data_IF_371121738908
#
_entry.id   IF_371121738908
#
_cell.length_a   1.000
_cell.length_b   1.000
_cell.length_c   1.000
_cell.angle_alpha   90.00
_cell.angle_beta   90.00
_cell.angle_gamma   90.00
#
_symmetry.space_group_name_H-M   'P 1'
#
loop_
_entity.id
_entity.type
_entity.pdbx_description
1 polymer ?
#
# COMPACT_ATOMS: atom_id res chain seq x y z
N UNK A 1 6.70 -9.57 -60.16
CA UNK A 1 5.87 -8.95 -59.40
C UNK A 1 5.86 -9.46 -58.16
N UNK A 2 6.87 -8.25 -57.59
CA UNK A 2 6.56 -8.53 -55.64
C UNK A 2 5.69 -7.97 -54.92
N UNK A 3 4.94 -8.57 -54.56
CA UNK A 3 3.84 -7.30 -53.65
C UNK A 3 4.31 -7.21 -52.58
N UNK A 4 4.62 -5.57 -51.71
CA UNK A 4 4.81 -5.07 -50.84
C UNK A 4 3.98 -5.28 -49.76
N UNK A 5 4.07 -5.86 -48.90
CA UNK A 5 2.94 -5.61 -47.38
C UNK A 5 3.57 -4.53 -46.43
N UNK A 6 2.95 -3.56 -46.42
CA UNK A 6 3.20 -2.68 -45.28
C UNK A 6 2.18 -2.64 -43.97
N UNK A 7 3.64 -2.37 -42.94
CA UNK A 7 3.18 -1.88 -42.11
C UNK A 7 2.05 -1.40 -41.38
N UNK A 8 1.26 -1.79 -40.94
CA UNK A 8 -0.19 -1.12 -39.88
C UNK A 8 -0.18 -1.67 -38.48
N UNK A 9 1.06 -2.24 -37.77
CA UNK A 9 0.74 -2.75 -36.19
C UNK A 9 1.31 -1.76 -35.67
N UNK A 10 2.02 -0.39 -36.46
CA UNK A 10 2.74 0.71 -35.24
C UNK A 10 1.60 1.27 -34.54
N UNK A 11 0.94 1.97 -35.13
CA UNK A 11 -0.33 2.95 -34.29
C UNK A 11 -1.21 2.62 -33.68
N UNK A 12 -1.85 1.21 -33.14
CA UNK A 12 -2.68 0.79 -32.40
C UNK A 12 -1.84 0.81 -30.74
N UNK A 13 -0.79 0.77 -30.90
CA UNK A 13 -0.13 1.02 -29.36
C UNK A 13 0.59 1.94 -29.24
N UNK A 14 0.29 2.85 -30.04
CA UNK A 14 0.53 4.62 -29.37
C UNK A 14 -0.68 5.21 -28.88
N UNK A 15 -1.67 4.88 -29.29
CA UNK A 15 -3.25 5.16 -28.86
C UNK A 15 -3.76 4.34 -27.40
N UNK A 16 -3.13 3.39 -27.14
CA UNK A 16 -3.62 3.12 -25.81
C UNK A 16 -2.66 3.35 -24.51
N UNK A 17 -1.50 3.73 -25.06
CA UNK A 17 -0.68 4.33 -24.26
C UNK A 17 -0.74 5.65 -23.47
N UNK A 18 -1.80 6.66 -24.65
CA UNK A 18 -2.35 8.20 -24.39
C UNK A 18 -3.26 7.71 -23.39
N UNK A 19 -4.01 6.78 -23.45
CA UNK A 19 -5.53 6.80 -22.70
C UNK A 19 -5.31 6.02 -21.25
N UNK A 20 -4.28 5.50 -21.46
CA UNK A 20 -3.84 5.24 -19.55
C UNK A 20 -3.72 5.99 -18.72
N UNK A 21 -2.42 7.23 -19.51
CA UNK A 21 -2.15 8.05 -19.05
C UNK A 21 -3.16 9.67 -18.50
N UNK A 22 -3.98 8.69 -19.38
CA UNK A 22 -5.32 10.64 -19.15
C UNK A 22 -6.16 9.93 -18.40
N UNK A 23 -6.35 8.39 -17.91
CA UNK A 23 -7.10 8.42 -16.91
C UNK A 23 -6.27 8.25 -14.93
N UNK A 24 -5.15 7.93 -15.81
CA UNK A 24 -3.95 8.25 -14.11
C UNK A 24 -4.36 9.71 -13.68
N UNK A 25 -4.33 10.79 -14.83
CA UNK A 25 -4.03 12.29 -14.54
C UNK A 25 -5.72 12.30 -14.09
N UNK A 26 -6.55 11.84 -14.76
CA UNK A 26 -8.08 12.27 -14.26
C UNK A 26 -7.94 11.73 -12.51
N UNK A 27 -7.34 11.05 -12.58
CA UNK A 27 -7.77 10.58 -10.89
C UNK A 27 -7.22 11.41 -9.97
N UNK A 28 -5.95 12.09 -10.56
CA UNK A 28 -5.54 13.12 -9.55
C UNK A 28 -6.04 14.24 -9.58
N UNK A 29 -6.96 14.94 -10.31
CA UNK A 29 -7.37 15.97 -10.24
C UNK A 29 -8.95 15.98 -9.86
N UNK A 30 -9.27 14.68 -9.58
CA UNK A 30 -10.83 15.04 -8.88
C UNK A 30 -11.25 14.53 -7.78
N UNK A 31 -9.82 15.54 -6.98
CA UNK A 31 -9.77 15.83 -5.72
C UNK A 31 -10.54 17.02 -5.51
N UNK A 32 -11.87 17.57 -6.14
CA UNK A 32 -12.16 18.60 -5.70
C UNK A 32 -13.49 18.41 -4.48
N UNK A 33 -13.13 19.58 -3.50
CA UNK A 33 -13.91 19.83 -2.00
C UNK A 33 -15.62 19.61 -2.19
N UNK A 34 -15.78 18.32 -2.17
CA UNK A 34 -17.66 18.13 -1.17
C UNK A 34 -17.14 19.07 -0.10
N UNK A 35 -17.87 20.03 -0.39
CA UNK A 35 -19.18 21.15 1.05
C UNK A 35 -19.03 21.28 2.15
N UNK A 36 -18.21 21.56 2.76
CA UNK A 36 -18.84 22.30 4.12
C UNK A 36 -18.81 21.12 5.00
N UNK A 37 -17.90 20.67 5.29
CA UNK A 37 -17.15 20.32 7.21
C UNK A 37 -16.37 20.91 7.62
N UNK A 38 -16.30 21.52 9.26
CA UNK A 38 -15.62 22.37 9.89
C UNK A 38 -14.60 21.80 9.60
N UNK A 39 -13.61 22.50 8.85
CA UNK A 39 -12.04 22.08 8.85
C UNK A 39 -11.71 21.63 10.34
N UNK A 40 -11.36 20.98 11.01
CA UNK A 40 -10.80 20.47 12.07
C UNK A 40 -9.09 20.67 11.53
N UNK A 41 -8.30 21.54 12.55
CA UNK A 41 -6.88 21.83 11.68
C UNK A 41 -6.35 20.45 12.20
N UNK A 42 -5.53 20.36 10.46
CA UNK A 42 -5.02 19.33 10.20
C UNK A 42 -3.26 19.48 10.97
N UNK A 43 -2.77 18.68 11.67
CA UNK A 43 -1.80 18.25 11.89
C UNK A 43 -0.81 17.52 11.28
N UNK A 44 0.74 18.47 10.79
CA UNK A 44 1.43 17.50 9.92
C UNK A 44 2.58 17.29 10.81
N UNK A 45 2.86 16.39 10.79
CA UNK A 45 4.00 15.11 10.73
C UNK A 45 4.92 14.60 9.84
N UNK A 46 6.09 14.49 10.58
CA UNK A 46 7.28 13.75 9.55
C UNK A 46 7.64 12.20 10.08
N UNK A 47 7.91 10.95 9.62
CA UNK A 47 8.24 10.25 9.82
C UNK A 47 9.08 9.34 9.01
N UNK A 48 9.29 7.83 9.78
CA UNK A 48 10.42 7.06 8.58
C UNK A 48 9.90 5.75 9.57
N UNK A 49 9.82 4.85 7.94
CA UNK A 49 9.31 3.23 7.88
C UNK A 49 10.67 2.28 7.72
N UNK A 50 10.92 1.71 8.33
CA UNK A 50 11.89 0.48 8.25
C UNK A 50 11.42 -0.81 8.13
N UNK A 51 11.00 -1.49 6.42
CA UNK A 51 10.40 -2.53 6.32
C UNK A 51 11.44 -3.65 5.98
N UNK A 52 11.89 -4.40 6.73
CA UNK A 52 12.61 -5.81 6.38
C UNK A 52 11.73 -7.13 5.98
N UNK A 53 11.64 -7.55 4.79
CA UNK A 53 11.10 -8.47 4.16
C UNK A 53 11.79 -9.69 3.89
N UNK A 54 11.46 -11.06 4.27
CA UNK A 54 11.81 -12.14 3.55
C UNK A 54 10.65 -13.04 3.48
N UNK A 55 10.97 -13.60 2.01
CA UNK A 55 9.95 -14.51 1.16
C UNK A 55 10.64 -15.48 0.29
N UNK A 56 10.00 -16.46 0.78
CA UNK A 56 10.26 -18.10 0.56
C UNK A 56 9.16 -18.36 -0.54
N UNK A 57 9.52 -18.88 -1.74
CA UNK A 57 9.01 -20.01 -2.58
C UNK A 57 8.90 -21.60 -2.46
N UNK A 58 7.81 -22.09 -1.56
CA UNK A 58 7.52 -23.63 -1.36
C UNK A 58 7.62 -24.41 -2.38
N UNK A 59 6.62 -23.90 -3.14
CA UNK A 59 6.70 -24.79 -4.63
C UNK A 59 5.57 -23.46 -5.82
N UNK A 60 6.30 -24.05 -7.12
CA UNK A 60 6.07 -23.21 -8.00
C UNK A 60 5.01 -22.06 -8.35
N UNK A 61 3.57 -21.76 -7.40
CA UNK A 61 2.53 -21.21 -7.07
C UNK A 61 2.09 -20.42 -5.60
N UNK A 62 3.02 -21.19 -4.63
CA UNK A 62 2.73 -20.95 -3.67
C UNK A 62 4.30 -20.22 -2.38
N UNK A 63 4.38 -19.14 -1.80
CA UNK A 63 4.94 -18.73 -1.11
C UNK A 63 4.66 -18.23 0.29
N UNK A 64 5.54 -18.43 0.92
CA UNK A 64 5.57 -17.99 2.52
C UNK A 64 6.20 -16.17 2.97
N UNK A 65 5.52 -15.60 3.38
CA UNK A 65 6.55 -14.51 3.80
C UNK A 65 6.19 -14.15 5.35
N UNK A 66 7.45 -13.31 5.82
CA UNK A 66 7.59 -12.37 7.18
C UNK A 66 8.00 -11.19 6.87
N UNK A 67 7.25 -10.29 7.00
CA UNK A 67 7.70 -9.20 7.44
C UNK A 67 7.93 -8.42 8.65
N UNK A 68 8.82 -7.67 9.01
CA UNK A 68 8.87 -6.75 10.26
C UNK A 68 9.39 -5.19 9.98
N UNK A 69 8.13 -4.52 10.43
CA UNK A 69 8.53 -3.16 10.24
C UNK A 69 8.32 -1.87 11.30
N UNK A 70 9.14 -0.75 11.68
CA UNK A 70 9.38 -0.09 12.57
C UNK A 70 9.09 1.14 11.89
N UNK A 71 8.11 1.55 13.15
CA UNK A 71 7.53 3.10 11.85
C UNK A 71 7.86 4.15 13.73
N UNK A 72 8.71 5.30 13.25
CA UNK A 72 9.02 6.68 13.66
C UNK A 72 7.92 7.72 13.47
N UNK A 73 7.63 8.65 14.35
CA UNK A 73 6.57 9.97 14.21
C UNK A 73 7.40 11.13 14.74
N UNK A 74 6.43 11.82 14.82
CA UNK A 74 6.86 13.20 15.67
C UNK A 74 8.43 13.65 15.19
N UNK A 75 8.66 14.34 13.84
CA UNK A 75 9.56 14.55 13.34
C UNK A 75 10.83 13.20 13.34
N UNK A 76 10.66 11.98 13.45
CA UNK A 76 11.36 10.84 13.38
C UNK A 76 12.18 10.57 14.77
N UNK A 77 11.47 11.27 16.10
CA UNK A 77 11.81 11.65 17.09
C UNK A 77 11.34 10.31 18.59
N UNK A 78 10.34 10.05 17.95
CA UNK A 78 9.63 8.84 18.19
C UNK A 78 9.14 7.56 17.69
N UNK A 79 8.76 6.25 18.70
CA UNK A 79 9.07 5.12 17.96
C UNK A 79 7.40 5.25 18.04
N UNK A 80 6.45 5.30 17.05
CA UNK A 80 5.19 4.67 16.42
C UNK A 80 4.79 3.17 17.00
N UNK A 81 5.15 2.95 16.48
CA UNK A 81 4.68 1.07 16.35
C UNK A 81 5.75 0.16 15.42
N UNK A 82 5.34 -0.97 16.21
CA UNK A 82 6.59 -2.08 15.66
C UNK A 82 5.73 -3.42 14.89
N UNK A 83 5.58 -4.33 13.68
CA UNK A 83 4.93 -5.08 13.83
C UNK A 83 5.49 -6.30 12.61
N UNK A 84 4.74 -7.01 13.43
CA UNK A 84 5.51 -8.39 12.51
C UNK A 84 4.35 -9.01 11.40
N UNK A 85 4.46 -9.46 10.59
CA UNK A 85 3.37 -9.61 9.31
C UNK A 85 4.21 -11.67 9.18
N UNK A 86 3.07 -12.34 9.46
CA UNK A 86 3.18 -13.68 8.68
C UNK A 86 2.02 -13.99 7.54
N UNK A 87 2.89 -14.33 6.37
CA UNK A 87 1.58 -14.50 5.54
C UNK A 87 1.94 -15.47 4.27
N UNK A 88 0.86 -16.37 3.79
CA UNK A 88 1.09 -17.06 2.47
C UNK A 88 0.36 -16.09 1.79
N UNK A 89 1.03 -16.41 0.33
CA UNK A 89 0.27 -16.20 -1.13
C UNK A 89 0.47 -17.25 -1.83
N UNK A 90 -0.47 -17.44 -3.22
CA UNK A 90 -0.39 -18.01 -3.67
C UNK A 90 -1.16 -16.98 -5.57
N UNK A 91 -0.41 -17.91 -6.11
CA UNK A 91 -0.36 -17.24 -7.78
C UNK A 91 -1.05 -17.88 -8.57
N UNK A 92 -2.51 -18.27 -8.46
CA UNK A 92 -3.36 -19.36 -9.73
C UNK A 92 -2.58 -18.97 -11.07
N UNK A 93 -2.71 -17.25 -11.55
CA UNK A 93 -2.13 -16.87 -12.59
C UNK A 93 -1.51 -16.25 -12.82
N UNK A 94 -0.53 -15.81 -14.03
CA UNK A 94 0.79 -14.97 -13.99
C UNK A 94 -0.14 -13.41 -13.65
N UNK A 95 -1.14 -12.86 -13.71
CA UNK A 95 -1.31 -11.96 -13.23
C UNK A 95 -2.23 -11.58 -12.36
N UNK A 96 -2.87 -12.80 -11.45
CA UNK A 96 -3.12 -12.80 -9.74
C UNK A 96 -2.26 -13.54 -9.04
N UNK A 97 -2.40 -12.60 -8.22
CA UNK A 97 -1.95 -13.03 -6.68
C UNK A 97 -3.00 -13.35 -5.41
N UNK A 98 -2.77 -13.94 -4.79
CA UNK A 98 -4.12 -14.11 -3.49
C UNK A 98 -3.08 -14.43 -2.34
N UNK A 99 -3.42 -13.40 -1.42
CA UNK A 99 -2.49 -13.85 -0.10
C UNK A 99 -3.58 -13.31 1.03
N UNK A 100 -3.26 -14.56 1.99
CA UNK A 100 -3.66 -14.05 3.29
C UNK A 100 -2.30 -13.98 4.61
N UNK A 101 -2.47 -12.57 5.38
CA UNK A 101 -1.53 -12.28 6.26
C UNK A 101 -2.29 -11.70 7.88
N UNK A 102 -1.32 -12.37 8.70
CA UNK A 102 -1.24 -12.12 9.92
C UNK A 102 -0.82 -10.77 10.76
N UNK A 103 -1.44 -10.00 11.09
CA UNK A 103 -0.19 -9.18 11.71
C UNK A 103 -0.82 -8.47 13.38
N UNK A 104 0.64 -9.35 14.07
CA UNK A 104 0.68 -8.10 15.29
C UNK A 104 1.47 -7.32 15.29
N UNK A 105 0.81 -6.11 15.80
CA UNK A 105 1.39 -4.71 16.37
C UNK A 105 1.48 -4.86 17.50
N UNK A 106 2.68 -3.68 17.49
CA UNK A 106 2.87 -3.41 18.72
C UNK A 106 3.02 -1.30 18.53
N UNK A 107 1.77 -0.92 19.80
CA UNK A 107 1.67 0.48 19.01
C UNK A 107 2.03 1.36 20.39
N UNK A 108 2.99 2.14 20.06
CA UNK A 108 3.29 2.86 21.46
C UNK A 108 2.34 4.02 21.77
N UNK A 109 1.75 4.22 22.89
CA UNK A 109 1.22 5.42 23.17
C UNK A 109 1.74 6.25 23.78
N UNK A 110 0.94 7.93 24.33
CA UNK A 110 1.43 8.95 24.00
C UNK A 110 2.00 8.62 26.21
N UNK A 111 1.99 7.74 26.76
CA UNK A 111 1.59 7.37 28.42
C UNK A 111 2.75 6.22 28.26
N UNK A 112 3.16 6.27 27.48
CA UNK A 112 4.60 5.01 26.97
C UNK A 112 4.18 3.65 27.28
N UNK A 113 2.94 3.59 27.19
CA UNK A 113 2.33 2.16 27.21
C UNK A 113 2.19 1.59 25.99
N UNK A 114 2.00 0.12 25.75
CA UNK A 114 2.03 -0.20 24.02
C UNK A 114 -0.04 -1.08 23.94
N UNK A 115 -0.21 -0.51 22.84
CA UNK A 115 -1.70 -1.37 22.53
C UNK A 115 -1.26 -2.37 21.45
N UNK A 116 -1.27 -3.48 22.41
CA UNK A 116 -1.46 -4.66 21.08
C UNK A 116 -2.56 -5.17 20.20
N UNK A 117 -2.37 -5.35 19.38
CA UNK A 117 -3.01 -4.98 17.94
C UNK A 117 -3.45 -6.00 17.35
N UNK A 118 -4.28 -6.93 16.64
CA UNK A 118 -4.21 -8.51 15.67
C UNK A 118 -4.53 -7.60 14.73
N UNK A 119 -4.47 -8.18 13.58
CA UNK A 119 -5.23 -7.69 12.12
C UNK A 119 -4.66 -8.89 11.08
N UNK A 120 -5.66 -9.30 10.43
CA UNK A 120 -6.12 -10.04 9.57
C UNK A 120 -6.14 -9.65 7.87
N UNK A 121 -5.26 -10.11 7.07
CA UNK A 121 -5.87 -9.38 6.03
C UNK A 121 -5.79 -10.52 4.68
N UNK A 122 -6.52 -9.91 3.75
CA UNK A 122 -6.82 -10.53 2.65
C UNK A 122 -6.64 -9.74 1.66
N UNK A 123 -5.34 -10.18 0.53
CA UNK A 123 -5.07 -9.56 -0.30
C UNK A 123 -5.68 -10.45 -1.64
N UNK A 124 -6.02 -9.36 -2.66
CA UNK A 124 -6.17 -9.82 -4.01
C UNK A 124 -5.35 -8.90 -4.87
N UNK A 125 -4.62 -9.19 -5.70
CA UNK A 125 -3.81 -8.43 -6.65
C UNK A 125 -3.36 -8.84 -8.09
N UNK A 126 -4.08 -8.11 -8.90
CA UNK A 126 -3.96 -8.04 -10.21
C UNK A 126 -2.67 -7.14 -11.14
N UNK A 127 -2.03 -7.79 -11.48
CA UNK A 127 -0.85 -7.46 -12.57
C UNK A 127 -0.72 -7.49 -13.72
N UNK A 128 -0.06 -6.43 -14.39
CA UNK A 128 -0.20 -6.37 -16.10
C UNK A 128 1.20 -6.01 -16.24
N UNK A 129 2.05 -6.54 -17.09
CA UNK A 129 3.14 -5.78 -17.91
C UNK A 129 2.89 -5.67 -18.99
N UNK A 130 3.30 -4.33 -19.65
CA UNK A 130 3.15 -3.96 -21.06
C UNK A 130 4.60 -3.12 -21.66
N UNK A 131 5.28 -3.86 -21.76
CA UNK A 131 7.09 -3.21 -22.26
C UNK A 131 7.68 -3.23 -21.15
N UNK A 132 8.27 -2.03 -21.02
CA UNK A 132 8.86 -1.48 -19.85
C UNK A 132 8.02 -1.04 -18.59
N UNK A 133 6.86 -0.94 -18.59
CA UNK A 133 5.57 -0.49 -17.60
C UNK A 133 5.17 -1.97 -16.90
N UNK A 134 4.72 -2.12 -15.81
CA UNK A 134 4.11 -3.05 -15.14
C UNK A 134 3.44 -2.33 -13.81
N UNK A 135 1.94 -2.33 -14.39
CA UNK A 135 0.73 -1.92 -13.40
C UNK A 135 0.22 -2.47 -13.24
N UNK A 136 -0.51 -2.50 -11.30
CA UNK A 136 -0.52 -3.48 -10.62
C UNK A 136 -1.59 -2.79 -9.84
N UNK A 137 -2.84 -3.36 -9.34
CA UNK A 137 -4.21 -3.27 -8.79
C UNK A 137 -4.00 -4.15 -7.50
N UNK A 138 -3.98 -3.94 -5.68
CA UNK A 138 -4.03 -4.35 -5.10
C UNK A 138 -5.47 -4.50 -4.32
N UNK A 139 -6.56 -5.13 -4.45
CA UNK A 139 -7.67 -4.83 -3.28
C UNK A 139 -7.18 -5.58 -1.77
N UNK A 140 -7.25 -4.48 -0.47
CA UNK A 140 -6.77 -5.52 0.61
C UNK A 140 -8.46 -5.37 1.49
N UNK A 141 -8.79 -5.85 2.26
CA UNK A 141 -9.76 -6.35 3.11
C UNK A 141 -8.63 -6.55 4.21
N UNK A 142 -9.13 -5.52 5.38
CA UNK A 142 -8.59 -5.97 6.84
C UNK A 142 -9.69 -5.80 7.72
N UNK A 143 -9.52 -6.72 8.69
CA UNK A 143 -10.13 -6.82 9.65
C UNK A 143 -8.95 -6.68 11.18
N UNK A 144 -9.31 -5.49 12.05
CA UNK A 144 -8.24 -5.27 13.22
C UNK A 144 -9.22 -5.66 14.83
N UNK A 145 -8.45 -6.59 15.67
CA UNK A 145 -8.87 -5.67 16.68
C UNK A 145 -7.76 -5.18 17.74
N UNK A 146 -8.02 -4.16 18.82
CA UNK A 146 -7.57 -3.13 19.25
C UNK A 146 -7.61 -3.86 21.01
N UNK A 147 -6.66 -4.08 21.67
CA UNK A 147 -6.60 -3.81 23.49
C UNK A 147 -7.64 -4.99 23.93
N UNK A 148 -7.52 -6.30 23.21
CA UNK A 148 -8.00 -7.53 23.69
C UNK A 148 -8.66 -7.34 25.04
N UNK A 149 -7.16 -7.36 25.85
CA UNK A 149 -7.38 -7.07 27.43
C UNK A 149 -7.94 -6.09 27.97
N UNK A 150 -8.03 -4.96 27.05
CA UNK A 150 -8.26 -4.20 28.32
C UNK A 150 -9.97 -3.31 27.94
N UNK A 151 -10.35 -3.74 27.01
CA UNK A 151 -12.21 -2.80 26.73
C UNK A 151 -12.47 -3.79 25.66
N UNK A 152 -14.03 -3.90 26.24
CA UNK A 152 -14.86 -5.00 25.66
C UNK A 152 -15.24 -4.63 24.18
N UNK A 153 -14.98 -3.11 23.94
CA UNK A 153 -15.40 -3.13 22.10
C UNK A 153 -13.54 -3.06 21.42
N UNK A 154 -12.68 -3.64 22.32
CA UNK A 154 -11.40 -3.65 22.04
C UNK A 154 -11.30 -5.08 21.36
N UNK A 155 -12.55 -6.03 21.49
CA UNK A 155 -12.78 -7.38 21.00
C UNK A 155 -13.32 -7.35 19.85
N UNK A 156 -14.30 -5.78 19.43
CA UNK A 156 -15.11 -5.89 17.95
C UNK A 156 -14.19 -5.58 16.99
N UNK A 157 -13.93 -6.26 15.70
CA UNK A 157 -13.18 -5.94 14.75
C UNK A 157 -13.44 -4.70 13.87
N UNK A 158 -12.65 -4.05 13.89
CA UNK A 158 -12.83 -3.06 12.76
C UNK A 158 -12.51 -3.47 11.53
N UNK A 159 -13.29 -3.08 10.51
CA UNK A 159 -12.86 -3.48 8.91
C UNK A 159 -12.59 -2.52 7.78
N UNK A 160 -11.52 -2.24 7.15
CA UNK A 160 -11.01 -1.55 6.31
C UNK A 160 -10.76 -1.84 4.89
N UNK A 161 -11.42 -1.89 3.86
CA UNK A 161 -10.97 -1.85 2.66
C UNK A 161 -10.09 -0.81 1.86
N UNK A 162 -9.19 -1.75 1.13
CA UNK A 162 -7.62 -0.81 0.90
C UNK A 162 -7.33 -1.12 -1.06
N UNK A 163 -7.21 -0.11 -1.50
CA UNK A 163 -7.43 -0.12 -2.94
C UNK A 163 -6.40 0.95 -2.88
N UNK A 164 -4.86 0.07 -3.78
CA UNK A 164 -3.49 0.33 -4.00
C UNK A 164 -3.52 0.15 -5.57
N UNK A 165 -3.09 1.05 -6.42
CA UNK A 165 -2.55 1.53 -7.77
C UNK A 165 -1.31 0.95 -7.94
N UNK A 166 -0.54 0.99 -8.43
CA UNK A 166 0.91 1.25 -8.54
C UNK A 166 1.72 0.90 -10.12
N UNK A 167 2.15 1.95 -10.55
CA UNK A 167 2.80 1.89 -11.94
C UNK A 167 4.81 1.82 -11.55
N UNK A 168 4.94 0.77 -12.17
CA UNK A 168 6.34 0.72 -11.89
C UNK A 168 7.10 0.59 -13.58
N UNK A 169 8.41 1.21 -13.59
CA UNK A 169 9.07 1.47 -14.71
C UNK A 169 10.10 0.21 -14.80
N UNK A 170 10.43 -0.77 -15.27
CA UNK A 170 11.55 -1.46 -15.87
C UNK A 170 12.29 -0.45 -16.62
N UNK A 171 13.35 -0.39 -16.43
CA UNK A 171 14.51 -0.18 -16.89
C UNK A 171 15.14 -1.15 -16.92
N UNK A 172 15.92 -1.31 -18.44
CA UNK A 172 17.41 -2.35 -18.48
C UNK A 172 18.23 -2.00 -17.02
N UNK A 173 17.97 -1.85 -16.06
CA UNK A 173 19.01 -1.74 -15.04
C UNK A 173 18.48 -2.14 -14.20
N UNK A 174 19.09 -2.49 -12.96
CA UNK A 174 18.36 -3.13 -11.49
C UNK A 174 17.92 -1.78 -10.77
N UNK A 175 17.87 -0.50 -11.33
CA UNK A 175 17.09 0.43 -10.52
C UNK A 175 15.57 0.25 -11.20
N UNK A 176 14.51 0.50 -10.75
CA UNK A 176 12.82 0.64 -11.27
C UNK A 176 12.01 1.47 -9.94
N UNK A 177 11.97 2.59 -10.77
CA UNK A 177 11.59 3.96 -10.23
C UNK A 177 9.66 3.56 -10.26
N UNK A 178 9.12 3.45 -9.36
CA UNK A 178 7.16 3.73 -9.13
C UNK A 178 6.85 4.72 -8.63
N UNK A 179 5.48 4.91 -9.03
CA UNK A 179 4.58 5.54 -8.44
C UNK A 179 3.35 4.87 -7.86
N UNK A 180 2.86 5.21 -6.78
CA UNK A 180 1.61 4.38 -6.22
C UNK A 180 0.60 5.29 -5.63
N UNK A 181 -0.60 5.11 -5.57
CA UNK A 181 -1.70 5.68 -5.25
C UNK A 181 -2.72 4.74 -4.44
N UNK A 182 -2.92 4.91 -2.83
CA UNK A 182 -3.71 4.22 -1.94
C UNK A 182 -4.84 4.85 -1.64
N UNK A 183 -6.24 4.27 -1.52
CA UNK A 183 -7.45 4.74 -0.86
C UNK A 183 -7.69 3.45 0.17
N UNK A 184 -7.98 3.97 1.30
CA UNK A 184 -8.71 3.60 2.81
C UNK A 184 -10.23 3.97 2.62
N UNK A 185 -11.34 2.80 2.92
CA UNK A 185 -12.54 3.24 3.04
C UNK A 185 -12.78 2.34 4.42
N UNK A 186 -13.24 2.72 5.24
CA UNK A 186 -13.79 2.07 6.57
C UNK A 186 -15.26 1.58 6.14
N UNK A 187 -15.00 0.51 6.56
CA UNK A 187 -16.22 -0.24 6.33
C UNK A 187 -17.23 -0.37 8.06
N UNK A 188 -16.62 -0.95 8.91
CA UNK A 188 -17.29 -0.17 10.71
C UNK A 188 -15.92 0.04 11.31
N UNK A 189 -16.41 0.74 11.92
CA UNK A 189 -15.55 0.78 13.13
C UNK A 189 -16.54 0.82 14.80
N UNK A 190 -16.75 -0.29 15.24
CA UNK A 190 -17.52 -0.09 16.43
C UNK A 190 -16.95 1.04 17.51
N UNK A 191 -15.77 1.69 17.86
CA UNK A 191 -15.58 3.13 18.38
C UNK A 191 -15.42 4.13 18.03
N UNK A 192 -15.71 4.50 16.63
CA UNK A 192 -16.32 5.87 15.66
C UNK A 192 -17.00 5.38 14.87
N UNK A 193 -18.44 5.21 15.20
CA UNK A 193 -19.71 4.84 14.27
C UNK A 193 -19.51 5.90 13.23
N UNK A 194 -19.22 7.40 13.44
CA UNK A 194 -19.87 8.36 12.62
C UNK A 194 -18.49 8.42 11.48
N UNK A 195 -17.05 7.55 11.40
CA UNK A 195 -16.73 7.10 10.65
C UNK A 195 -17.11 5.87 9.58
N UNK A 196 -17.99 5.37 9.66
CA UNK A 196 -18.56 4.12 9.25
C UNK A 196 -18.67 4.80 7.66
N UNK A 197 -18.43 3.31 6.25
CA UNK A 197 -18.92 4.03 5.15
C UNK A 197 -18.59 5.03 4.86
N UNK A 198 -17.28 5.14 5.09
CA UNK A 198 -16.33 6.64 4.60
C UNK A 198 -15.02 5.91 3.84
N UNK A 199 -14.61 7.18 2.90
CA UNK A 199 -13.37 7.36 2.58
C UNK A 199 -12.57 7.99 3.47
N UNK A 200 -11.48 7.66 4.46
CA UNK A 200 -10.90 8.26 5.17
C UNK A 200 -9.44 8.87 5.20
N UNK A 201 -8.94 7.97 3.87
CA UNK A 201 -7.28 8.04 4.25
C UNK A 201 -6.48 8.02 2.83
N UNK A 202 -6.07 8.45 1.92
CA UNK A 202 -5.46 8.51 0.45
C UNK A 202 -4.01 8.52 1.26
N UNK A 203 -3.10 7.69 0.32
CA UNK A 203 -1.34 7.37 0.46
C UNK A 203 -1.45 8.18 -1.16
N UNK A 204 -0.54 8.64 -1.51
CA UNK A 204 0.53 8.86 -2.73
C UNK A 204 1.83 8.39 -2.30
N UNK A 205 2.31 7.99 -3.44
CA UNK A 205 4.06 7.40 -2.85
C UNK A 205 4.89 7.22 -4.59
N UNK A 206 6.23 7.90 -4.17
CA UNK A 206 6.84 7.72 -5.35
C UNK A 206 8.27 6.96 -4.32
N UNK A 207 8.37 6.13 -5.51
CA UNK A 207 9.84 5.38 -4.73
C UNK A 207 10.68 4.87 -5.92
N UNK A 208 11.58 4.06 -5.67
CA UNK A 208 12.17 3.44 -5.83
C UNK A 208 13.17 1.80 -5.23
N UNK A 209 12.64 1.30 -6.91
CA UNK A 209 13.88 -0.40 -6.18
C UNK A 209 14.79 -0.84 -6.55
N UNK A 210 15.91 -0.85 -6.05
CA UNK A 210 17.25 -1.17 -6.27
C UNK A 210 17.39 -3.08 -6.27
N UNK A 211 17.21 -3.50 -7.23
CA UNK A 211 17.62 -5.24 -7.24
C UNK A 211 19.11 -5.36 -7.64
N UNK A 212 19.58 -5.72 -6.26
CA UNK A 212 21.03 -5.94 -6.14
C UNK A 212 21.40 -7.44 -6.72
N UNK A 213 20.49 -7.91 -6.68
CA UNK A 213 20.33 -9.81 -7.51
C UNK A 213 19.23 -10.12 -7.08
N UNK A 214 18.68 -11.75 -7.07
CA UNK A 214 17.77 -11.97 -7.82
C UNK A 214 16.87 -12.32 -6.32
N UNK A 215 18.02 -12.21 -5.37
CA UNK A 215 17.29 -12.21 -4.01
C UNK A 215 17.32 -11.03 -2.88
N UNK A 216 18.22 -10.10 -3.00
CA UNK A 216 17.94 -8.91 -2.56
C UNK A 216 17.67 -7.40 -3.23
N UNK A 217 16.70 -7.32 -3.02
CA UNK A 217 16.01 -5.81 -3.26
C UNK A 217 15.74 -4.71 -2.23
N UNK A 218 16.17 -3.57 -2.47
CA UNK A 218 16.18 -2.30 -1.59
C UNK A 218 15.41 -1.38 -2.38
N UNK A 219 15.07 -0.55 -1.13
CA UNK A 219 13.52 0.14 -1.66
C UNK A 219 13.71 1.40 -0.75
N UNK A 220 13.71 2.73 -1.38
CA UNK A 220 13.32 3.54 -0.85
C UNK A 220 12.12 4.62 -1.22
N UNK A 221 11.31 4.93 -0.62
CA UNK A 221 10.39 5.62 -1.19
C UNK A 221 10.11 6.87 -0.40
N UNK A 222 9.42 7.87 -0.95
CA UNK A 222 8.73 8.87 -0.27
C UNK A 222 7.08 8.74 -0.51
N UNK A 223 6.70 9.11 0.72
CA UNK A 223 4.90 8.91 0.84
C UNK A 223 4.35 9.83 1.49
N UNK A 224 3.46 10.56 1.15
CA UNK A 224 2.34 11.44 1.87
C UNK A 224 1.05 10.83 2.35
N UNK A 225 0.54 10.83 3.05
CA UNK A 225 -0.31 10.31 3.86
C UNK A 225 -1.78 11.41 4.25
N UNK A 226 -2.70 11.48 3.91
CA UNK A 226 -3.77 12.65 4.46
C UNK A 226 -4.73 11.73 4.77
N UNK A 227 -5.41 11.92 6.46
CA UNK A 227 -6.60 11.94 6.31
C UNK A 227 -7.47 12.53 6.38
N UNK A 228 -8.49 12.11 6.49
CA UNK A 228 -10.20 13.31 6.31
C UNK A 228 -11.34 12.62 6.50
N UNK A 229 -12.37 13.25 6.80
CA UNK A 229 -13.61 12.25 7.19
C UNK A 229 -13.31 11.86 8.55
N UNK A 230 -12.18 12.02 9.74
CA UNK A 230 -12.49 12.00 11.07
C UNK A 230 -12.41 12.67 11.69
N UNK A 231 -12.20 13.01 13.19
CA UNK A 231 -12.05 13.98 13.95
C UNK A 231 -10.99 14.92 13.97
N UNK A 232 -9.91 14.13 14.05
CA UNK A 232 -8.76 14.66 14.29
C UNK A 232 -7.65 13.99 12.91
N UNK A 233 -8.02 15.18 11.80
CA UNK A 233 -7.25 14.31 10.68
C UNK A 233 -5.57 14.56 10.82
N UNK A 234 -4.99 13.66 10.13
CA UNK A 234 -3.59 14.41 10.06
C UNK A 234 -2.98 13.69 8.99
N UNK A 235 -2.03 14.82 8.34
CA UNK A 235 -0.98 14.97 7.33
C UNK A 235 0.64 14.76 7.51
N UNK A 236 0.56 13.08 7.29
CA UNK A 236 2.35 12.43 7.48
C UNK A 236 2.81 12.64 6.21
N UNK A 237 4.28 12.93 6.15
CA UNK A 237 5.65 12.95 5.21
C UNK A 237 6.46 11.77 5.85
N UNK A 238 6.61 10.61 5.09
CA UNK A 238 7.07 9.74 5.33
C UNK A 238 8.16 9.13 4.60
N UNK A 239 9.63 9.09 4.92
CA UNK A 239 10.63 8.30 4.21
C UNK A 239 10.53 6.79 4.56
N UNK A 240 10.54 6.02 3.62
CA UNK A 240 10.34 4.35 3.43
C UNK A 240 11.50 3.69 3.17
N UNK A 241 12.43 3.21 3.61
CA UNK A 241 13.03 2.22 3.40
C UNK A 241 12.94 0.44 3.91
N UNK A 242 13.07 -0.16 2.44
CA UNK A 242 12.62 -1.39 2.47
C UNK A 242 13.54 -2.26 2.12
N UNK A 243 13.60 -3.30 2.75
CA UNK A 243 14.90 -4.45 2.60
C UNK A 243 14.04 -6.34 2.01
N UNK A 244 14.21 -6.45 1.40
CA UNK A 244 13.76 -7.76 0.82
C UNK A 244 14.69 -8.57 0.25
N UNK A 245 14.42 -9.96 0.99
CA UNK A 245 14.95 -11.08 0.69
C UNK A 245 14.43 -12.23 0.18
N UNK A 246 14.98 -12.82 -1.07
CA UNK A 246 13.59 -13.66 -1.46
C UNK A 246 14.69 -15.24 -1.62
N UNK A 247 13.99 -16.04 -1.18
CA UNK A 247 14.59 -17.59 -0.98
C UNK A 247 14.38 -18.32 -1.62
#
# INVERSE_FOLDING_TARGET
MKKIKEKTSSKKSLLWGRSILFVFFFLLFCGKDYGGASFAQSTNDAGLWATFNVQKELKKNVSVFITEECRLRENFSRLNLFYTDLGVAIRPFKFLKVSLAYRMIDKFLLDNTFSYRHRLMLDITLKKKSGAFSLSYRQRLQSEVRNVYSSASGTIPEWYSRNKFELKYDMDKPVRPYIAAEFRYQINDPRNVESEGLWHRNRYIIGLDYKKNDRNTFGVYYLIQNEFNVSAPENIYIVGLEYTISL
#
